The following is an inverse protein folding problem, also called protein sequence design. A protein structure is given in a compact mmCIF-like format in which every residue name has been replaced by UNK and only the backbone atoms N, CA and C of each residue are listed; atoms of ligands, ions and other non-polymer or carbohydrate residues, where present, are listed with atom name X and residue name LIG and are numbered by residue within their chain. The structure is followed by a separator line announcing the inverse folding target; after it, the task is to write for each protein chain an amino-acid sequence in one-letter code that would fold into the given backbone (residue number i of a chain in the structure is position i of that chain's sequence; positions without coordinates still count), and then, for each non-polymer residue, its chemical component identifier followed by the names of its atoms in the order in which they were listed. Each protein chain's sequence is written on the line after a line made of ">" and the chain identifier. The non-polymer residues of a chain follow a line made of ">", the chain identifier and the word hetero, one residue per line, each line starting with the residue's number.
data_IF_657159469358
#
_entry.id   IF_657159469358
#
_cell.length_a   1.000
_cell.length_b   1.000
_cell.length_c   1.000
_cell.angle_alpha   90.00
_cell.angle_beta   90.00
_cell.angle_gamma   90.00
#
_symmetry.space_group_name_H-M   'P 1'
#
loop_
_entity.id
_entity.type
_entity.pdbx_description
1 polymer ?
#
# COMPACT_ATOMS: atom_id res chain seq x y z
N UNK A 1 2.52 -77.96 9.98
CA UNK A 1 3.28 -77.23 9.38
C UNK A 1 3.26 -75.98 9.43
N UNK A 2 3.62 -74.90 10.37
CA UNK A 2 3.69 -73.35 10.41
C UNK A 2 2.84 -72.73 9.48
N UNK A 3 1.98 -71.72 10.37
CA UNK A 3 2.04 -70.41 11.06
C UNK A 3 2.79 -69.57 9.99
N UNK A 4 2.36 -68.73 9.52
CA UNK A 4 2.29 -67.20 8.99
C UNK A 4 1.44 -66.42 9.42
N UNK A 5 1.81 -66.00 10.63
CA UNK A 5 1.38 -63.88 11.34
C UNK A 5 2.03 -63.22 10.65
N UNK A 6 1.17 -62.32 9.97
CA UNK A 6 1.22 -60.98 9.79
C UNK A 6 0.16 -60.16 10.06
N UNK A 7 1.74 -59.34 11.00
CA UNK A 7 1.03 -58.05 11.74
C UNK A 7 1.04 -56.77 10.91
N UNK A 8 0.11 -55.79 10.74
CA UNK A 8 0.58 -55.31 10.34
C UNK A 8 0.49 -54.16 11.12
N UNK A 9 1.79 -53.50 11.69
CA UNK A 9 1.61 -52.26 12.31
C UNK A 9 1.62 -51.19 11.71
N UNK A 10 -0.20 -50.89 11.98
CA UNK A 10 -0.54 -49.24 11.52
C UNK A 10 0.34 -48.52 12.29
N UNK A 11 1.32 -47.48 11.58
CA UNK A 11 1.82 -46.60 12.02
C UNK A 11 0.95 -45.27 11.85
N UNK A 12 -0.05 -44.99 13.23
CA UNK A 12 -0.30 -43.49 13.01
C UNK A 12 0.53 -42.60 12.97
N UNK A 13 0.64 -42.19 11.79
CA UNK A 13 0.75 -40.99 11.55
C UNK A 13 0.18 -40.22 11.80
N UNK A 14 -0.07 -39.24 12.67
CA UNK A 14 -0.86 -38.33 13.35
C UNK A 14 -0.05 -36.69 12.23
N UNK A 15 -0.85 -36.98 11.15
CA UNK A 15 -0.88 -35.56 9.93
C UNK A 15 -1.39 -34.77 10.95
N UNK A 16 -0.77 -33.57 11.26
CA UNK A 16 -1.42 -32.11 11.89
C UNK A 16 -1.94 -32.01 10.17
N UNK A 17 -3.45 -31.95 10.54
CA UNK A 17 -4.25 -31.26 9.43
C UNK A 17 -4.75 -30.23 9.90
N UNK A 18 -4.10 -29.32 9.15
CA UNK A 18 -4.63 -27.57 8.95
C UNK A 18 -6.19 -27.81 9.09
N UNK A 19 -7.10 -27.17 9.94
CA UNK A 19 -8.28 -27.25 9.79
C UNK A 19 -9.31 -26.36 8.41
N UNK A 20 -9.52 -27.04 7.59
CA UNK A 20 -10.13 -26.15 6.80
C UNK A 20 -10.81 -25.18 6.99
N UNK A 21 -10.93 -23.41 6.33
CA UNK A 21 -11.69 -22.90 6.64
C UNK A 21 -13.07 -22.90 6.12
N UNK A 22 -13.96 -22.86 7.25
CA UNK A 22 -15.67 -22.91 7.09
C UNK A 22 -16.35 -21.95 6.20
N UNK A 23 -16.57 -22.58 5.00
CA UNK A 23 -17.17 -21.40 4.00
C UNK A 23 -18.82 -21.06 4.10
N UNK A 24 -19.20 -19.96 3.82
CA UNK A 24 -20.57 -18.96 4.22
C UNK A 24 -20.57 -18.33 2.71
N UNK A 25 -21.58 -18.42 2.60
CA UNK A 25 -22.76 -17.79 1.56
C UNK A 25 -23.73 -17.16 2.29
N UNK A 26 -23.56 -15.53 2.00
CA UNK A 26 -24.33 -14.86 2.97
C UNK A 26 -25.36 -13.97 1.45
N UNK A 27 -26.28 -14.07 1.39
CA UNK A 27 -27.60 -13.22 0.78
C UNK A 27 -27.59 -11.89 1.10
N UNK A 28 -27.43 -11.01 0.60
CA UNK A 28 -27.59 -9.36 1.04
C UNK A 28 -29.05 -8.82 -0.01
N UNK A 29 -29.62 -7.75 0.62
CA UNK A 29 -30.76 -7.13 0.31
C UNK A 29 -31.09 -6.67 -1.27
N UNK A 30 -29.76 -6.71 -1.84
CA UNK A 30 -29.87 -6.43 -3.15
C UNK A 30 -30.16 -7.78 -4.42
N UNK A 31 -29.95 -8.96 -3.86
CA UNK A 31 -29.37 -10.18 -3.96
C UNK A 31 -27.99 -11.11 -4.33
N UNK A 32 -27.14 -10.05 -4.34
CA UNK A 32 -26.03 -10.21 -4.17
C UNK A 32 -25.61 -11.56 -3.01
N UNK A 33 -24.60 -12.48 -3.60
CA UNK A 33 -23.95 -13.66 -2.31
C UNK A 33 -22.69 -13.48 -2.40
N UNK A 34 -22.08 -12.84 -0.96
CA UNK A 34 -21.55 -13.37 -0.95
C UNK A 34 -20.31 -13.97 -0.09
N UNK A 35 -19.69 -14.80 -0.57
CA UNK A 35 -18.78 -15.46 0.01
C UNK A 35 -17.55 -15.23 1.67
N UNK A 36 -17.82 -16.06 2.25
CA UNK A 36 -17.30 -15.72 3.63
C UNK A 36 -16.13 -17.01 3.76
N UNK A 37 -14.94 -16.85 4.07
CA UNK A 37 -13.80 -18.01 4.86
C UNK A 37 -14.04 -17.80 6.33
N UNK A 38 -14.51 -18.40 7.05
CA UNK A 38 -14.31 -18.36 8.77
C UNK A 38 -13.30 -19.63 8.83
N UNK A 39 -12.75 -18.59 9.96
CA UNK A 39 -11.20 -19.58 10.97
C UNK A 39 -11.54 -18.82 12.02
N UNK A 40 -12.64 -20.49 12.85
CA UNK A 40 -13.49 -19.85 13.96
C UNK A 40 -12.21 -20.43 15.13
N UNK A 41 -12.45 -19.61 16.23
CA UNK A 41 -12.30 -19.93 17.92
C UNK A 41 -13.42 -20.09 18.61
N UNK A 42 -12.93 -20.97 19.92
CA UNK A 42 -14.01 -21.16 20.81
C UNK A 42 -14.40 -19.98 21.83
N UNK A 43 -13.88 -19.32 22.34
CA UNK A 43 -13.12 -18.11 23.45
C UNK A 43 -12.84 -16.53 22.90
N UNK A 44 -13.14 -16.69 21.68
CA UNK A 44 -13.20 -15.34 21.29
C UNK A 44 -14.35 -14.06 21.22
N UNK A 45 -13.03 -13.31 22.17
CA UNK A 45 -13.80 -11.61 22.54
C UNK A 45 -14.49 -10.72 21.18
N UNK A 46 -13.21 -11.01 20.32
CA UNK A 46 -13.76 -10.25 18.75
C UNK A 46 -14.24 -11.38 17.69
N UNK A 47 -14.62 -10.57 16.56
CA UNK A 47 -14.65 -11.07 15.67
C UNK A 47 -14.04 -9.93 14.53
N UNK A 48 -12.85 -10.75 13.42
CA UNK A 48 -12.61 -9.84 12.76
C UNK A 48 -13.33 -10.39 11.34
N UNK A 49 -13.46 -9.20 10.81
CA UNK A 49 -14.38 -9.24 9.33
C UNK A 49 -13.08 -8.61 8.02
N UNK A 50 -12.13 -9.39 7.67
CA UNK A 50 -11.12 -9.22 6.82
C UNK A 50 -11.56 -8.75 5.28
N UNK A 51 -11.36 -7.71 4.72
CA UNK A 51 -11.50 -7.50 3.66
C UNK A 51 -10.60 -7.57 2.57
N UNK A 52 -10.96 -8.38 1.98
CA UNK A 52 -9.23 -8.32 0.69
C UNK A 52 -9.29 -7.07 -0.27
N UNK A 53 -7.96 -6.89 -0.40
CA UNK A 53 -7.62 -5.56 -1.62
C UNK A 53 -8.14 -6.32 -2.62
N UNK A 54 -7.74 -4.97 -3.89
CA UNK A 54 -8.08 -5.26 -5.07
C UNK A 54 -7.04 -6.10 -6.21
N UNK A 55 -6.20 -7.27 -5.33
CA UNK A 55 -5.61 -8.47 -5.76
C UNK A 55 -6.20 -9.83 -5.23
N UNK A 56 -6.76 -9.67 -3.61
CA UNK A 56 -7.72 -11.04 -3.47
C UNK A 56 -6.61 -11.24 -1.94
N UNK A 57 -7.19 -12.40 -1.62
CA UNK A 57 -6.11 -13.12 -0.62
C UNK A 57 -5.00 -14.11 -1.45
N UNK A 58 -4.33 -14.23 -1.05
CA UNK A 58 -3.10 -15.55 -0.79
C UNK A 58 -2.84 -16.98 0.15
N UNK A 59 -2.20 -17.75 0.05
CA UNK A 59 -2.21 -18.51 0.64
C UNK A 59 -1.36 -18.12 2.15
N UNK A 60 -1.21 -16.91 1.73
CA UNK A 60 0.05 -16.38 3.05
C UNK A 60 -1.14 -15.57 3.98
N UNK A 61 -2.13 -15.20 3.39
CA UNK A 61 -3.20 -13.69 4.04
C UNK A 61 -3.83 -15.50 4.78
N UNK A 62 -4.31 -16.68 4.54
CA UNK A 62 -5.47 -17.82 4.91
C UNK A 62 -4.04 -18.40 5.89
N UNK A 63 -3.01 -18.20 5.57
CA UNK A 63 -1.90 -19.04 7.16
C UNK A 63 -2.20 -17.55 8.25
N UNK A 64 -1.95 -16.36 8.16
CA UNK A 64 -2.15 -15.27 9.21
C UNK A 64 -3.55 -15.13 9.65
N UNK A 65 -4.59 -15.83 8.70
CA UNK A 65 -6.13 -16.23 9.24
C UNK A 65 -5.87 -17.26 10.47
N UNK A 66 -5.13 -18.39 10.23
CA UNK A 66 -5.23 -19.48 11.00
C UNK A 66 -4.28 -19.05 12.26
N UNK A 67 -3.35 -18.77 11.82
CA UNK A 67 -2.86 -17.90 13.20
C UNK A 67 -3.57 -17.15 14.45
N UNK A 68 -4.49 -16.03 13.71
CA UNK A 68 -4.85 -15.27 14.66
C UNK A 68 -6.19 -16.15 15.32
N UNK A 69 -6.70 -17.30 14.13
CA UNK A 69 -7.83 -18.02 14.94
C UNK A 69 -6.98 -18.63 16.32
N UNK A 70 -6.37 -19.19 16.05
CA UNK A 70 -4.82 -19.83 17.14
C UNK A 70 -4.63 -19.49 18.53
N UNK A 71 -4.94 -17.59 17.65
CA UNK A 71 -4.58 -16.79 18.84
C UNK A 71 -5.90 -16.15 19.78
N UNK A 72 -6.95 -16.94 19.37
CA UNK A 72 -7.97 -16.92 20.01
C UNK A 72 -9.18 -15.09 19.01
N UNK A 73 -8.92 -15.24 17.86
CA UNK A 73 -9.49 -14.41 17.36
C UNK A 73 -10.68 -15.25 16.42
N UNK A 74 -12.18 -15.18 16.20
CA UNK A 74 -13.30 -15.63 15.28
C UNK A 74 -12.66 -14.41 13.87
N UNK A 75 -11.83 -14.81 12.95
CA UNK A 75 -11.69 -14.80 11.99
C UNK A 75 -12.14 -15.00 10.21
N UNK A 76 -13.07 -13.97 9.95
CA UNK A 76 -14.03 -14.24 8.25
C UNK A 76 -13.06 -12.98 7.41
N UNK A 77 -12.65 -14.32 6.53
CA UNK A 77 -12.04 -13.44 5.26
C UNK A 77 -13.13 -13.34 4.50
N UNK A 78 -13.54 -12.84 3.27
CA UNK A 78 -14.20 -12.27 2.23
C UNK A 78 -13.45 -10.81 0.91
N UNK A 79 -14.06 -11.52 0.17
CA UNK A 79 -13.30 -10.61 -1.33
C UNK A 79 -14.38 -10.62 -2.18
N UNK A 80 -15.04 -9.64 -1.80
CA UNK A 80 -16.25 -8.87 -2.63
C UNK A 80 -15.48 -8.85 -4.06
N UNK A 81 -14.29 -8.51 -4.53
CA UNK A 81 -14.49 -8.37 -5.58
C UNK A 81 -14.84 -9.86 -6.30
N UNK A 82 -14.34 -11.03 -6.04
CA UNK A 82 -14.72 -12.44 -6.84
C UNK A 82 -16.44 -12.85 -6.38
N UNK A 83 -16.73 -12.79 -5.38
CA UNK A 83 -17.76 -12.39 -4.81
C UNK A 83 -18.79 -11.94 -6.35
N UNK A 84 -18.64 -10.48 -6.16
CA UNK A 84 -19.12 -9.89 -7.45
C UNK A 84 -19.23 -10.39 -8.42
N UNK A 85 -18.37 -10.99 -9.02
CA UNK A 85 -17.55 -11.17 -10.45
C UNK A 85 -17.03 -10.07 -10.65
N UNK A 86 -16.49 -9.19 -10.45
CA UNK A 86 -16.05 -8.42 -10.85
C UNK A 86 -14.44 -7.79 -11.42
N UNK A 87 -14.11 -7.35 -12.36
CA UNK A 87 -12.65 -7.40 -12.06
C UNK A 87 -12.00 -6.71 -11.92
N UNK A 88 -10.83 -7.31 -11.39
CA UNK A 88 -9.81 -7.39 -10.06
C UNK A 88 -8.58 -5.87 -10.83
N UNK A 89 -9.44 -4.84 -9.71
CA UNK A 89 -8.50 -3.27 -10.44
C UNK A 89 -9.05 -2.41 -9.11
N UNK A 90 -7.89 -1.46 -8.80
CA UNK A 90 -7.89 -0.90 -7.80
C UNK A 90 -8.97 0.31 -7.52
N UNK A 91 -9.28 0.78 -8.65
CA UNK A 91 -10.19 1.51 -8.94
C UNK A 91 -11.30 1.02 -8.58
N UNK A 92 -12.26 -0.43 -9.14
CA UNK A 92 -13.24 -1.17 -8.63
C UNK A 92 -13.28 -1.35 -7.43
N UNK A 93 -12.53 -1.73 -6.53
CA UNK A 93 -12.30 -2.11 -5.26
C UNK A 93 -12.86 -0.50 -4.42
N UNK A 94 -11.70 0.52 -5.04
CA UNK A 94 -12.72 1.66 -4.42
C UNK A 94 -13.79 2.52 -4.20
N UNK A 95 -14.39 1.88 -5.94
CA UNK A 95 -15.76 2.48 -5.79
C UNK A 95 -16.58 1.53 -5.45
N UNK A 96 -16.55 0.18 -4.57
CA UNK A 96 -17.21 -0.60 -3.78
C UNK A 96 -18.66 0.27 -3.61
N UNK A 97 -19.47 0.06 -3.20
CA UNK A 97 -20.83 0.55 -2.40
C UNK A 97 -20.56 0.28 -1.13
N UNK A 98 -20.50 1.12 0.06
CA UNK A 98 -20.52 0.33 1.43
C UNK A 98 -21.64 0.17 1.80
N UNK A 99 -22.79 -0.75 0.87
CA UNK A 99 -23.56 -1.39 1.72
C UNK A 99 -23.14 -2.88 1.79
N UNK A 100 -22.38 -3.69 1.10
CA UNK A 100 -21.72 -4.57 0.86
C UNK A 100 -21.63 -4.89 2.19
N UNK A 101 -19.95 -3.84 2.52
CA UNK A 101 -19.53 -4.22 3.88
C UNK A 101 -20.56 -3.74 5.37
N UNK A 102 -21.03 -3.05 5.10
CA UNK A 102 -22.62 -2.54 5.89
C UNK A 102 -23.29 -3.45 6.27
N UNK A 103 -24.12 -4.80 5.18
CA UNK A 103 -25.12 -5.98 5.70
C UNK A 103 -23.81 -7.20 6.38
N UNK A 104 -22.84 -6.92 5.53
CA UNK A 104 -22.09 -8.37 6.34
C UNK A 104 -22.00 -7.43 7.74
N UNK A 105 -21.80 -6.56 8.06
CA UNK A 105 -21.35 -5.84 9.41
C UNK A 105 -23.08 -6.39 10.47
N UNK A 106 -23.81 -6.29 9.61
CA UNK A 106 -25.67 -6.53 10.03
C UNK A 106 -25.47 -8.51 9.80
N UNK A 107 -25.10 -9.27 9.56
CA UNK A 107 -24.90 -10.48 9.32
C UNK A 107 -24.68 -11.04 10.60
N UNK A 108 -23.27 -10.81 10.81
CA UNK A 108 -22.06 -11.37 11.41
C UNK A 108 -22.05 -11.36 12.83
N UNK A 109 -23.07 -9.60 13.16
CA UNK A 109 -23.65 -9.21 14.39
C UNK A 109 -25.00 -10.85 15.14
N UNK A 110 -25.72 -10.84 14.25
CA UNK A 110 -26.84 -11.30 14.44
C UNK A 110 -26.17 -12.40 15.39
N UNK A 111 -26.91 -12.75 16.51
CA UNK A 111 -26.65 -13.81 17.55
C UNK A 111 -25.55 -13.92 18.23
N UNK A 112 -24.65 -13.00 17.77
CA UNK A 112 -23.27 -12.59 18.15
C UNK A 112 -23.23 -11.59 19.48
N UNK A 113 -22.40 -11.65 20.28
CA UNK A 113 -21.87 -10.97 21.62
C UNK A 113 -20.83 -10.59 21.28
N UNK A 114 -19.86 -10.92 20.70
CA UNK A 114 -18.70 -10.57 20.09
C UNK A 114 -18.21 -9.14 19.67
N UNK A 115 -17.04 -8.32 19.81
CA UNK A 115 -16.74 -6.89 19.32
C UNK A 115 -16.40 -7.08 17.98
N UNK A 116 -17.29 -6.74 16.69
CA UNK A 116 -16.49 -6.70 15.01
C UNK A 116 -15.55 -5.67 15.39
N UNK A 117 -14.25 -5.81 14.68
CA UNK A 117 -13.12 -5.48 13.83
C UNK A 117 -13.35 -5.33 12.35
N UNK A 118 -13.14 -4.42 11.56
CA UNK A 118 -12.42 -4.77 10.31
C UNK A 118 -11.11 -4.38 10.05
N UNK A 119 -10.97 -5.37 9.09
CA UNK A 119 -9.07 -5.28 9.07
C UNK A 119 -9.51 -5.02 7.12
N UNK A 120 -8.64 -4.61 6.70
CA UNK A 120 -8.06 -4.15 5.98
C UNK A 120 -6.77 -3.40 5.43
N UNK A 121 -6.05 -4.01 3.98
CA UNK A 121 -4.99 -3.42 3.56
C UNK A 121 -5.18 -2.76 2.16
N UNK A 122 -4.30 -1.68 2.26
CA UNK A 122 -4.34 -0.76 0.86
C UNK A 122 -5.69 -0.21 0.37
N UNK A 123 -6.03 -1.11 -0.68
CA UNK A 123 -7.52 -0.03 -1.23
C UNK A 123 -8.63 -1.12 -0.76
N UNK A 124 -8.57 -2.41 0.59
CA UNK A 124 -9.58 -2.36 1.31
C UNK A 124 -10.13 -1.43 1.70
N UNK A 125 -9.22 -0.66 2.22
CA UNK A 125 -10.02 0.37 3.41
C UNK A 125 -10.83 1.32 2.97
N UNK A 126 -11.20 1.52 1.49
CA UNK A 126 -12.04 2.65 1.24
C UNK A 126 -13.48 1.65 1.61
N UNK A 127 -13.88 0.76 0.82
CA UNK A 127 -15.10 0.07 1.29
C UNK A 127 -15.80 -0.55 2.72
N UNK A 128 -14.77 -0.65 3.47
CA UNK A 128 -14.54 -0.77 4.72
C UNK A 128 -15.00 0.78 5.80
N UNK A 129 -14.40 1.52 5.45
CA UNK A 129 -14.36 3.24 5.74
C UNK A 129 -15.72 3.71 5.10
N UNK A 130 -16.68 3.08 3.90
CA UNK A 130 -17.76 3.10 3.49
C UNK A 130 -18.97 1.93 4.24
N UNK A 131 -18.46 1.36 4.34
CA UNK A 131 -19.51 0.47 5.06
C UNK A 131 -19.68 0.58 6.47
N UNK A 132 -18.63 0.86 7.33
CA UNK A 132 -18.41 1.42 8.52
C UNK A 132 -19.51 2.50 8.88
N UNK A 133 -19.38 3.68 8.00
CA UNK A 133 -19.95 4.72 7.49
C UNK A 133 -21.32 4.75 7.27
N UNK A 134 -21.82 3.93 6.58
CA UNK A 134 -23.44 2.97 5.76
C UNK A 134 -24.14 2.55 7.38
N UNK A 135 -23.10 1.61 7.97
CA UNK A 135 -23.83 0.76 9.19
C UNK A 135 -24.23 1.86 10.12
N UNK A 136 -23.29 2.66 10.54
CA UNK A 136 -23.33 3.50 11.59
C UNK A 136 -24.68 4.75 11.13
N UNK A 137 -24.65 5.19 10.37
CA UNK A 137 -26.21 5.71 9.82
C UNK A 137 -27.99 5.30 10.02
N UNK A 138 -27.35 3.96 10.15
CA UNK A 138 -28.32 2.89 10.57
C UNK A 138 -28.63 2.39 11.96
N UNK A 139 -27.64 2.25 12.54
CA UNK A 139 -27.72 1.74 13.98
C UNK A 139 -27.27 2.72 15.21
N UNK A 140 -26.84 3.96 15.04
CA UNK A 140 -26.66 4.57 15.60
C UNK A 140 -25.09 4.75 16.61
N UNK A 141 -25.51 4.76 17.71
CA UNK A 141 -24.01 4.46 18.79
C UNK A 141 -24.08 3.07 19.02
N UNK A 142 -24.18 2.83 18.07
CA UNK A 142 -24.05 0.45 18.63
C UNK A 142 -22.67 0.46 18.42
N UNK A 143 -21.92 -0.14 19.59
CA UNK A 143 -20.84 -0.38 19.91
C UNK A 143 -20.72 -1.95 19.67
N UNK A 144 -21.23 -2.67 18.79
CA UNK A 144 -20.91 -4.23 18.27
C UNK A 144 -19.90 -3.97 17.32
N UNK A 145 -19.48 -2.39 16.63
CA UNK A 145 -18.30 -2.50 15.76
C UNK A 145 -17.21 -1.76 16.23
N UNK A 146 -16.57 -2.39 17.16
CA UNK A 146 -15.43 -1.65 18.31
C UNK A 146 -14.21 -1.01 17.57
N UNK A 147 -13.92 -0.99 16.17
CA UNK A 147 -13.36 0.05 15.51
C UNK A 147 -12.62 -0.55 14.16
N UNK A 148 -11.97 -0.11 13.29
CA UNK A 148 -11.27 -0.53 12.25
C UNK A 148 -9.85 -0.74 12.04
N UNK A 149 -9.24 -2.04 11.79
CA UNK A 149 -7.62 -1.78 11.71
C UNK A 149 -7.34 -1.66 9.92
N UNK A 150 -6.39 -1.09 10.05
CA UNK A 150 -6.05 -0.70 8.47
C UNK A 150 -4.26 -1.27 8.16
N UNK A 151 -4.03 -1.70 7.08
CA UNK A 151 -2.48 -1.83 7.05
C UNK A 151 -2.52 -0.84 5.67
N UNK A 152 -0.97 -0.38 5.99
CA UNK A 152 -0.36 0.50 4.74
C UNK A 152 -1.82 1.22 3.98
N UNK A 153 -2.63 2.12 4.45
CA UNK A 153 -3.90 1.92 3.57
C UNK A 153 -3.78 2.78 1.98
N UNK A 154 -4.27 2.89 1.33
CA UNK A 154 -4.30 3.47 0.11
C UNK A 154 -5.66 4.35 0.35
N UNK A 155 -5.74 6.30 0.79
CA UNK A 155 -6.94 6.91 0.95
C UNK A 155 -6.85 8.11 0.35
N UNK A 156 -5.87 8.37 -0.83
CA UNK A 156 -6.13 9.20 -1.43
C UNK A 156 -6.72 9.57 -2.76
N UNK A 157 -7.03 10.50 -3.33
CA UNK A 157 -8.39 10.77 -4.76
C UNK A 157 -7.48 9.69 -5.95
N UNK A 158 -6.34 10.48 -6.25
CA UNK A 158 -5.72 9.93 -7.04
C UNK A 158 -4.20 10.15 -7.27
N UNK A 159 -2.80 9.16 -7.73
CA UNK A 159 -1.63 9.51 -7.67
C UNK A 159 -0.97 11.62 -7.79
N UNK A 160 -0.90 11.95 -6.88
CA UNK A 160 -0.63 13.52 -6.88
C UNK A 160 0.15 13.72 -8.21
N UNK A 161 0.16 15.14 -8.69
CA UNK A 161 1.03 15.45 -9.72
C UNK A 161 2.44 15.60 -8.75
N UNK A 162 3.58 15.15 -10.41
CA UNK A 162 4.66 15.82 -9.17
C UNK A 162 5.16 16.72 -8.30
N UNK A 163 5.54 17.00 -6.80
CA UNK A 163 5.56 17.73 -6.24
C UNK A 163 4.23 18.71 -5.53
N UNK A 164 3.37 17.92 -5.75
CA UNK A 164 1.86 18.27 -5.40
C UNK A 164 1.72 17.39 -3.86
N UNK A 165 1.10 17.62 -3.18
CA UNK A 165 0.14 17.22 -1.82
C UNK A 165 -0.74 15.99 -2.37
N UNK A 166 -1.02 14.87 -1.48
CA UNK A 166 -1.76 13.94 -1.94
C UNK A 166 -2.72 14.72 -1.57
N UNK A 167 -4.45 14.66 -2.56
CA UNK A 167 -5.51 15.25 -1.98
C UNK A 167 -6.05 13.63 -1.39
N UNK A 168 -7.15 13.86 -0.37
CA UNK A 168 -7.91 12.81 0.03
C UNK A 168 -9.24 12.76 -0.08
N UNK A 169 -10.00 11.30 0.50
CA UNK A 169 -11.29 11.17 0.06
C UNK A 169 -12.13 11.58 0.91
N UNK A 170 -13.24 12.44 0.83
CA UNK A 170 -14.15 13.38 1.50
C UNK A 170 -14.92 12.22 2.58
N UNK A 171 -14.64 10.75 2.38
CA UNK A 171 -15.24 9.87 3.06
C UNK A 171 -14.40 9.68 4.33
N UNK A 172 -12.94 9.86 4.55
CA UNK A 172 -12.26 9.94 5.56
C UNK A 172 -13.37 10.90 5.93
N UNK A 173 -13.67 12.02 6.39
CA UNK A 173 -14.29 12.73 6.92
C UNK A 173 -15.82 12.40 7.97
N UNK A 174 -16.44 11.13 7.46
CA UNK A 174 -17.54 10.63 7.20
C UNK A 174 -17.53 9.19 8.30
N UNK A 175 -16.52 9.04 8.78
CA UNK A 175 -16.23 7.85 9.65
C UNK A 175 -16.16 8.58 11.15
N UNK A 176 -16.35 7.72 12.35
CA UNK A 176 -16.15 7.68 13.78
C UNK A 176 -15.45 6.71 14.44
N UNK A 177 -15.60 6.01 13.81
CA UNK A 177 -14.92 4.59 14.50
C UNK A 177 -13.87 4.57 14.90
N UNK A 178 -12.69 4.37 15.72
CA UNK A 178 -11.96 4.24 16.05
C UNK A 178 -11.20 3.42 15.22
N UNK A 179 -9.85 4.51 14.76
CA UNK A 179 -9.13 3.69 13.62
C UNK A 179 -7.62 3.37 14.00
N UNK A 180 -7.33 2.39 14.38
CA UNK A 180 -5.57 1.99 14.29
C UNK A 180 -5.02 1.74 12.63
N UNK A 181 -3.81 2.11 12.56
CA UNK A 181 -3.33 2.16 11.23
C UNK A 181 -1.62 1.49 11.56
N UNK A 182 -1.65 0.00 10.98
CA UNK A 182 -0.37 -0.36 11.24
C UNK A 182 0.67 0.14 9.75
N UNK A 183 1.03 0.97 10.00
CA UNK A 183 2.34 1.50 8.70
C UNK A 183 3.59 0.96 8.13
N UNK A 184 3.60 0.36 7.07
CA UNK A 184 4.87 -0.47 7.01
C UNK A 184 5.92 0.52 6.97
N UNK A 185 7.29 0.49 7.35
CA UNK A 185 8.10 1.49 7.12
C UNK A 185 8.56 1.63 5.75
N UNK A 186 9.10 0.64 4.92
CA UNK A 186 8.92 0.82 3.33
C UNK A 186 8.50 0.93 2.74
N UNK A 187 7.16 1.60 3.15
CA UNK A 187 6.03 1.46 2.52
C UNK A 187 5.92 3.17 1.48
N UNK A 188 5.64 3.47 -0.04
CA UNK A 188 5.88 4.47 -0.43
C UNK A 188 5.45 5.56 -0.04
N UNK A 189 4.09 5.54 0.65
CA UNK A 189 2.91 6.33 1.05
C UNK A 189 3.34 6.69 3.07
N UNK A 190 4.47 6.19 3.42
CA UNK A 190 4.99 6.40 4.83
C UNK A 190 4.82 8.01 5.28
N UNK A 191 5.44 8.03 4.43
CA UNK A 191 5.82 9.83 4.82
C UNK A 191 4.29 10.81 4.37
N UNK A 192 3.21 10.48 4.00
CA UNK A 192 2.12 10.81 4.18
C UNK A 192 1.04 10.20 4.99
N UNK A 193 1.33 9.53 5.64
CA UNK A 193 0.80 9.52 7.17
C UNK A 193 0.86 10.12 7.98
N UNK A 194 1.56 11.48 8.03
CA UNK A 194 1.20 12.70 9.10
C UNK A 194 -0.28 13.51 8.62
N UNK A 195 -0.51 13.73 7.26
CA UNK A 195 -1.78 14.32 6.44
C UNK A 195 -2.76 13.21 6.62
N UNK A 196 -2.43 12.03 6.39
CA UNK A 196 -3.78 11.03 6.29
C UNK A 196 -4.46 10.55 8.00
N UNK A 197 -3.35 11.24 8.71
CA UNK A 197 -4.13 10.82 10.06
C UNK A 197 -4.79 12.32 10.86
N UNK A 198 -3.55 13.20 10.60
CA UNK A 198 -4.35 14.60 10.21
C UNK A 198 -6.24 14.85 9.57
N UNK A 199 -6.35 14.28 8.59
CA UNK A 199 -7.40 14.39 7.73
C UNK A 199 -8.49 13.27 8.33
N UNK A 200 -7.80 12.01 8.90
CA UNK A 200 -8.95 11.50 9.65
C UNK A 200 -9.66 11.89 11.02
N UNK A 201 -8.58 12.29 11.62
CA UNK A 201 -9.15 13.21 12.88
C UNK A 201 -9.80 14.02 12.82
N UNK A 202 -9.36 14.96 11.63
CA UNK A 202 -10.66 16.38 11.11
C UNK A 202 -12.16 15.46 11.04
N UNK A 203 -11.93 14.54 10.42
CA UNK A 203 -13.17 13.48 9.72
C UNK A 203 -13.84 13.24 11.38
N UNK A 204 -13.18 13.10 12.53
CA UNK A 204 -13.77 13.10 14.22
C UNK A 204 -13.34 11.15 14.44
N UNK A 205 -12.78 10.40 13.23
CA UNK A 205 -12.13 9.17 14.26
C UNK A 205 -11.19 9.33 15.28
N UNK A 206 -11.08 8.69 15.93
CA UNK A 206 -9.62 8.75 16.91
C UNK A 206 -8.59 7.93 16.08
N UNK A 207 -7.72 8.41 15.78
CA UNK A 207 -6.85 7.38 14.83
C UNK A 207 -5.74 7.46 15.58
N UNK A 208 -5.07 5.73 15.67
CA UNK A 208 -3.69 5.54 16.09
C UNK A 208 -2.80 5.08 15.39
N UNK A 209 -1.86 5.03 15.28
CA UNK A 209 -0.43 4.60 14.54
C UNK A 209 0.62 3.80 14.63
N UNK A 210 1.39 3.10 14.12
CA UNK A 210 2.69 2.22 14.44
C UNK A 210 3.35 2.11 13.32
N UNK A 211 3.87 2.29 13.49
CA UNK A 211 5.52 1.55 12.00
C UNK A 211 5.79 0.51 12.19
N UNK A 212 5.65 0.29 11.57
CA UNK A 212 5.84 -1.72 11.42
C UNK A 212 7.60 -1.25 10.89
N UNK A 213 9.06 -1.92 11.54
CA UNK A 213 10.30 -1.65 10.96
C UNK A 213 10.71 -2.96 10.47
N UNK A 214 11.23 -2.44 9.39
CA UNK A 214 11.68 -3.64 8.60
C UNK A 214 10.61 -4.22 7.56
N UNK A 215 9.94 -3.87 7.48
CA UNK A 215 8.63 -3.82 6.35
C UNK A 215 8.57 -3.31 5.64
N UNK A 216 8.56 -3.79 3.90
CA UNK A 216 8.22 -3.11 2.65
C UNK A 216 6.49 -2.95 2.53
N UNK A 217 6.08 -4.01 2.54
CA UNK A 217 4.45 -4.17 2.50
C UNK A 217 4.10 -5.77 3.54
N UNK A 218 3.54 -5.12 4.68
CA UNK A 218 2.97 -6.32 5.36
C UNK A 218 2.65 -7.25 4.21
N UNK A 219 1.52 -7.02 3.16
CA UNK A 219 0.91 -7.85 2.27
C UNK A 219 1.57 -7.53 1.17
N UNK A 220 2.29 -8.76 0.81
CA UNK A 220 3.34 -8.08 -0.85
C UNK A 220 2.27 -8.72 -1.87
N UNK A 221 2.75 -8.06 -2.92
CA UNK A 221 2.09 -8.83 -4.44
C UNK A 221 2.65 -9.69 -5.10
N UNK A 222 3.59 -10.62 -4.04
CA UNK A 222 4.00 -11.92 -4.48
C UNK A 222 3.72 -12.73 -3.34
N UNK A 223 3.90 -14.31 -3.81
CA UNK A 223 3.65 -15.19 -2.46
C UNK A 223 5.15 -15.09 -1.49
N UNK A 224 6.08 -14.65 -1.74
CA UNK A 224 7.34 -14.99 -1.22
C UNK A 224 7.46 -13.31 -0.68
N UNK A 225 6.98 -13.41 1.00
CA UNK A 225 6.83 -12.16 1.44
C UNK A 225 8.52 -12.40 1.87
N UNK A 226 9.45 -11.26 1.83
CA UNK A 226 10.74 -10.72 2.68
C UNK A 226 10.50 -11.78 3.80
N UNK A 227 11.75 -12.49 4.44
CA UNK A 227 11.86 -13.11 5.48
C UNK A 227 11.19 -12.60 6.62
N UNK A 228 11.54 -10.90 7.07
CA UNK A 228 10.83 -10.34 8.01
C UNK A 228 9.46 -10.17 8.08
N UNK A 229 8.92 -9.97 6.90
CA UNK A 229 7.51 -9.45 6.92
C UNK A 229 6.77 -10.60 7.33
N UNK A 230 7.21 -12.02 6.60
CA UNK A 230 7.08 -13.25 7.32
C UNK A 230 6.96 -13.15 8.58
N UNK A 231 7.54 -13.44 9.13
CA UNK A 231 8.17 -13.39 10.88
C UNK A 231 7.83 -12.42 11.34
N UNK A 232 6.88 -11.38 10.95
CA UNK A 232 6.50 -10.13 12.00
C UNK A 232 4.81 -10.34 11.38
N UNK A 233 4.45 -11.09 10.60
CA UNK A 233 3.08 -11.71 10.35
C UNK A 233 2.55 -12.86 11.58
N UNK A 234 4.21 -13.73 11.44
CA UNK A 234 3.49 -15.07 12.00
C UNK A 234 3.91 -14.68 13.36
N UNK A 235 4.72 -13.77 13.90
CA UNK A 235 4.81 -13.91 15.22
C UNK A 235 4.73 -12.44 16.04
N UNK A 236 4.14 -11.55 15.42
CA UNK A 236 4.00 -10.33 15.91
C UNK A 236 2.56 -9.99 16.11
N UNK A 237 1.59 -10.08 14.70
CA UNK A 237 0.42 -9.06 14.58
C UNK A 237 -0.51 -9.95 15.60
N UNK A 238 -0.60 -11.37 15.69
CA UNK A 238 -1.36 -11.64 16.97
C UNK A 238 -1.67 -10.48 18.18
N UNK A 239 -0.19 -10.60 18.64
CA UNK A 239 0.40 -9.82 20.16
C UNK A 239 -0.37 -8.20 19.70
N UNK A 240 0.42 -7.87 18.48
CA UNK A 240 -0.18 -6.85 18.39
C UNK A 240 -1.28 -6.70 18.14
N UNK A 241 -2.50 -7.33 17.38
CA UNK A 241 -4.21 -6.81 17.76
C UNK A 241 -4.33 -6.85 19.35
N UNK A 242 -4.50 -8.11 19.71
CA UNK A 242 -4.66 -8.23 21.36
C UNK A 242 -4.20 -6.69 22.08
N UNK A 243 -2.97 -6.43 21.83
CA UNK A 243 -2.85 -4.98 22.52
C UNK A 243 -3.46 -3.78 22.31
N UNK A 244 -3.64 -3.72 21.18
CA UNK A 244 -4.77 -2.73 20.50
C UNK A 244 -5.92 -2.71 20.12
N UNK A 245 -6.56 -3.84 20.38
CA UNK A 245 -8.20 -3.74 19.86
C UNK A 245 -8.60 -3.35 21.53
N UNK A 246 -8.61 -3.66 22.57
CA UNK A 246 -9.03 -3.11 23.42
C UNK A 246 -9.21 -0.88 23.62
N UNK A 247 -7.90 -1.06 22.95
CA UNK A 247 -7.83 0.24 23.00
C UNK A 247 -9.00 0.93 22.07
N UNK A 248 -9.34 0.30 21.06
CA UNK A 248 -10.73 0.67 19.67
C UNK A 248 -11.23 0.50 20.71
N UNK A 249 -11.72 -1.04 21.03
CA UNK A 249 -13.38 -0.90 21.84
C UNK A 249 -13.84 0.33 23.08
N UNK A 250 -12.83 0.57 23.73
CA UNK A 250 -13.02 1.41 24.57
C UNK A 250 -12.66 3.11 24.70
N UNK A 251 -12.38 3.25 23.00
CA UNK A 251 -12.50 4.84 21.98
C UNK A 251 -13.84 5.22 22.31
N UNK A 252 -13.93 6.20 22.90
CA UNK A 252 -15.28 7.24 22.71
C UNK A 252 -15.58 7.66 21.24
N UNK A 253 -16.84 7.35 20.80
CA UNK A 253 -17.16 7.60 19.35
C UNK A 253 -17.40 9.01 19.25
N UNK A 254 -17.34 9.34 18.09
CA UNK A 254 -17.38 10.73 17.59
C UNK A 254 -18.93 11.10 17.65
N UNK A 255 -19.52 12.14 17.36
CA UNK A 255 -20.91 12.50 16.92
C UNK A 255 -21.17 12.00 16.18
N UNK A 256 -22.61 11.66 15.41
CA UNK A 256 -23.11 11.09 14.70
C UNK A 256 -23.07 12.92 13.14
N UNK A 257 -22.43 13.02 12.01
CA UNK A 257 -22.02 13.92 11.67
C UNK A 257 -23.46 13.49 10.09
N UNK A 258 -25.07 13.90 9.72
CA UNK A 258 -25.66 13.39 9.17
C UNK A 258 -25.63 14.30 7.88
N UNK A 259 -24.19 14.09 7.25
CA UNK A 259 -24.08 14.28 5.79
C UNK A 259 -23.87 13.76 4.95
N UNK A 260 -24.54 13.68 3.75
CA UNK A 260 -24.58 13.02 2.65
C UNK A 260 -23.87 13.70 2.35
N UNK A 261 -22.42 13.18 2.00
CA UNK A 261 -21.11 13.70 0.97
C UNK A 261 -21.52 12.83 -0.14
N UNK A 262 -22.20 13.60 -1.37
CA UNK A 262 -21.84 13.11 -2.69
C UNK A 262 -20.27 12.48 -2.92
N UNK A 263 -19.58 10.97 -3.02
CA UNK A 263 -18.58 11.21 -3.16
C UNK A 263 -18.14 11.80 -4.40
N UNK A 264 -16.52 12.46 -4.55
CA UNK A 264 -16.21 13.09 -6.00
C UNK A 264 -16.55 11.79 -6.74
N UNK A 265 -16.46 11.85 -8.01
CA UNK A 265 -16.34 10.35 -9.14
C UNK A 265 -15.05 10.13 -9.00
N UNK A 266 -14.43 9.08 -8.30
CA UNK A 266 -13.35 8.82 -8.52
C UNK A 266 -12.84 8.82 -10.31
N UNK A 267 -12.33 10.07 -10.67
CA UNK A 267 -11.90 9.71 -12.25
C UNK A 267 -11.51 8.94 -12.60
N UNK A 268 -11.46 8.36 -13.51
CA UNK A 268 -10.32 7.61 -14.71
C UNK A 268 -9.25 7.86 -14.58
N UNK A 269 -9.15 9.08 -14.42
CA UNK A 269 -7.69 9.70 -14.26
C UNK A 269 -6.65 9.60 -13.25
N UNK A 270 -5.83 8.15 -13.51
CA UNK A 270 -5.52 7.75 -12.05
C UNK A 270 -4.19 8.15 -11.63
N UNK A 271 -4.04 9.53 -12.15
CA UNK A 271 -2.93 10.61 -11.95
C UNK A 271 -1.46 10.39 -12.60
N UNK A 272 -1.54 9.10 -12.73
CA UNK A 272 -0.19 8.83 -14.26
C UNK A 272 0.05 9.12 -14.89
N UNK A 273 1.29 9.82 -15.25
CA UNK A 273 1.65 11.05 -16.30
C UNK A 273 2.54 9.89 -16.93
N UNK A 274 1.93 9.55 -18.09
CA UNK A 274 3.02 8.45 -19.36
C UNK A 274 3.79 8.73 -20.30
N UNK A 275 3.84 10.51 -20.07
CA UNK A 275 4.81 11.17 -21.08
C UNK A 275 5.14 11.98 -20.44
N UNK A 276 6.14 12.68 -20.40
CA UNK A 276 7.14 13.89 -19.97
C UNK A 276 6.31 15.06 -20.32
N UNK A 277 5.98 15.50 -19.05
CA UNK A 277 5.34 16.95 -19.05
C UNK A 277 5.71 17.95 -18.49
N UNK A 278 5.64 19.29 -18.82
CA UNK A 278 5.77 20.77 -18.34
C UNK A 278 5.81 20.26 -16.76
N UNK A 279 6.87 20.89 -15.92
CA UNK A 279 6.86 20.61 -14.22
C UNK A 279 5.74 22.30 -13.79
N UNK A 280 4.62 22.19 -13.23
CA UNK A 280 3.89 22.92 -12.17
C UNK A 280 3.88 22.60 -10.49
N UNK A 281 4.50 21.98 -10.65
CA UNK A 281 4.75 21.75 -8.74
C UNK A 281 5.61 23.48 -8.30
N UNK A 282 5.60 23.36 -7.29
CA UNK A 282 5.42 24.76 -6.32
C UNK A 282 6.93 24.19 -5.70
N UNK A 283 7.46 23.09 -5.56
CA UNK A 283 8.87 22.72 -5.03
C UNK A 283 9.86 22.95 -5.99
N UNK A 284 11.36 23.59 -5.32
CA UNK A 284 12.64 23.75 -5.90
C UNK A 284 13.35 22.52 -6.01
N UNK A 285 14.55 22.07 -6.77
CA UNK A 285 15.32 21.34 -6.89
C UNK A 285 16.32 21.77 -4.97
N UNK A 286 16.04 20.38 -4.11
CA UNK A 286 16.87 20.18 -3.07
C UNK A 286 17.87 19.44 -3.35
N UNK A 287 19.06 20.02 -2.49
CA UNK A 287 20.66 19.20 -2.45
C UNK A 287 19.90 18.10 -2.48
N UNK A 288 21.12 16.94 -2.83
CA UNK A 288 20.64 16.02 -2.85
C UNK A 288 22.36 15.35 -2.38
N UNK A 289 22.21 14.70 -1.28
CA UNK A 289 23.54 14.75 -0.54
C UNK A 289 23.36 13.14 0.35
N UNK A 290 23.52 11.62 -0.39
CA UNK A 290 23.39 10.50 -0.34
C UNK A 290 24.72 9.80 -0.40
N UNK A 291 25.27 8.77 0.31
CA UNK A 291 26.78 8.33 -0.28
C UNK A 291 25.55 6.82 -2.00
N UNK A 292 26.48 6.41 -2.12
CA UNK A 292 26.30 5.69 -3.49
C UNK A 292 26.08 4.12 -2.83
N UNK A 293 25.52 3.53 -3.67
CA UNK A 293 25.73 1.72 -3.36
C UNK A 293 26.71 1.35 -2.75
N UNK A 294 28.29 1.58 -3.15
CA UNK A 294 29.73 1.33 -2.50
C UNK A 294 29.97 2.50 -1.63
N UNK A 295 29.35 3.49 -1.20
CA UNK A 295 29.82 4.07 0.13
C UNK A 295 30.17 4.96 -0.24
N UNK A 296 30.51 5.52 -1.46
CA UNK A 296 30.68 6.84 -2.11
C UNK A 296 29.87 8.19 -1.50
N UNK A 297 30.52 9.14 -0.92
CA UNK A 297 29.52 10.44 -0.87
C UNK A 297 29.23 10.92 -2.16
N UNK A 298 27.98 11.23 -2.88
CA UNK A 298 27.59 12.36 -3.30
C UNK A 298 27.07 13.24 -2.80
N UNK A 299 27.43 14.29 -3.07
CA UNK A 299 27.11 15.43 -3.14
C UNK A 299 26.19 16.52 -4.08
N UNK A 300 25.42 16.69 -4.30
CA UNK A 300 24.31 17.27 -5.04
C UNK A 300 23.81 18.63 -5.04
N UNK A 301 24.49 19.95 -4.73
CA UNK A 301 24.59 20.94 -4.30
C UNK A 301 23.90 22.27 -5.25
N UNK A 302 24.25 21.52 -6.04
CA UNK A 302 23.42 23.16 -7.49
C UNK A 302 23.30 22.06 -8.76
N UNK A 303 22.11 22.50 -9.37
CA UNK A 303 22.14 21.97 -11.17
C UNK A 303 22.95 22.61 -12.02
N UNK A 304 23.00 24.00 -12.01
CA UNK A 304 23.47 25.14 -12.50
C UNK A 304 24.44 24.44 -13.86
N UNK A 305 24.25 24.59 -15.07
CA UNK A 305 24.91 24.81 -16.09
C UNK A 305 24.97 23.47 -17.08
N UNK A 306 23.93 22.29 -16.45
CA UNK A 306 23.72 21.54 -17.22
C UNK A 306 22.08 20.94 -17.13
N UNK A 307 21.87 20.46 -18.58
CA UNK A 307 20.41 19.18 -17.99
C UNK A 307 20.41 18.11 -16.63
N UNK A 308 19.78 18.44 -15.50
CA UNK A 308 19.97 16.89 -14.98
C UNK A 308 18.81 16.17 -14.63
N UNK A 309 18.84 15.02 -14.81
CA UNK A 309 17.68 14.38 -14.60
C UNK A 309 17.59 13.52 -13.11
N UNK A 310 17.01 13.34 -12.33
CA UNK A 310 16.88 13.20 -11.01
C UNK A 310 15.85 11.90 -11.13
N UNK A 311 15.86 10.67 -11.23
CA UNK A 311 15.47 9.15 -11.34
C UNK A 311 15.14 8.94 -9.83
N UNK A 312 13.92 8.93 -9.12
CA UNK A 312 13.51 8.19 -7.96
C UNK A 312 12.81 6.78 -8.11
N UNK A 313 13.73 5.86 -7.78
CA UNK A 313 13.10 3.92 -8.22
C UNK A 313 13.36 3.47 -6.90
N UNK A 314 12.61 1.91 -7.40
CA UNK A 314 13.35 1.01 -6.58
C UNK A 314 13.00 -0.38 -7.41
N UNK A 315 14.08 -1.32 -7.04
CA UNK A 315 14.11 -2.73 -7.43
C UNK A 315 12.94 -3.22 -7.27
N UNK A 316 11.90 -3.43 -6.58
CA UNK A 316 10.88 -3.97 -6.83
C UNK A 316 9.56 -3.20 -6.99
N UNK A 317 9.87 -2.18 -7.58
CA UNK A 317 8.91 -1.54 -8.79
C UNK A 317 8.92 -2.16 -9.99
N UNK A 318 7.87 -2.61 -10.62
CA UNK A 318 8.59 -3.63 -12.36
C UNK A 318 8.38 -2.25 -13.21
N UNK A 319 7.55 -1.21 -13.23
CA UNK A 319 7.86 -0.36 -14.23
C UNK A 319 9.53 0.60 -14.34
N UNK A 320 9.63 0.80 -12.85
CA UNK A 320 11.40 1.17 -12.76
C UNK A 320 12.51 0.22 -13.48
N UNK A 321 12.00 -0.81 -12.86
CA UNK A 321 12.88 -1.75 -13.92
C UNK A 321 12.75 -1.82 -15.56
N UNK A 322 11.94 -1.67 -15.54
CA UNK A 322 11.13 -1.63 -17.43
C UNK A 322 12.27 -0.29 -17.83
N UNK A 323 12.14 1.08 -17.56
CA UNK A 323 12.60 2.22 -18.00
C UNK A 323 14.22 2.09 -17.58
N UNK A 324 14.96 1.15 -16.64
CA UNK A 324 16.29 1.41 -16.67
C UNK A 324 17.29 1.24 -18.23
N UNK A 325 16.74 0.00 -19.29
CA UNK A 325 17.80 -0.18 -20.14
C UNK A 325 17.73 1.10 -21.28
N UNK A 326 16.82 2.05 -20.65
CA UNK A 326 16.37 2.72 -21.98
C UNK A 326 17.21 4.29 -21.30
N UNK A 327 17.23 4.34 -20.02
CA UNK A 327 17.86 5.32 -19.04
C UNK A 327 19.44 5.61 -19.29
N UNK A 328 20.04 4.05 -19.63
CA UNK A 328 21.40 3.88 -20.00
C UNK A 328 21.79 4.40 -21.58
N UNK A 329 20.86 4.05 -22.04
CA UNK A 329 21.44 4.12 -23.59
C UNK A 329 20.71 6.33 -23.52
N UNK A 330 19.88 6.53 -22.88
CA UNK A 330 19.61 8.31 -23.13
C UNK A 330 21.68 8.88 -22.34
N UNK A 331 21.68 8.36 -21.64
CA UNK A 331 23.00 8.59 -20.72
C UNK A 331 24.19 8.69 -21.97
N UNK A 332 24.36 7.47 -22.26
CA UNK A 332 25.18 7.25 -23.50
C UNK A 332 24.76 8.07 -25.25
N UNK A 333 23.70 8.40 -25.27
CA UNK A 333 23.52 9.70 -26.40
C UNK A 333 23.69 11.21 -25.95
N UNK A 334 23.68 11.44 -24.66
CA UNK A 334 23.78 12.99 -24.02
C UNK A 334 25.13 12.85 -23.61
N UNK A 335 26.08 11.98 -23.49
CA UNK A 335 27.65 11.76 -23.17
C UNK A 335 27.92 13.24 -23.67
N UNK A 336 28.41 13.49 -24.79
CA UNK A 336 28.73 14.83 -25.09
C UNK A 336 28.20 16.24 -25.15
N UNK A 337 27.95 16.24 -23.94
CA UNK A 337 26.61 17.60 -23.84
C UNK A 337 26.54 17.68 -22.24
N UNK A 338 26.06 18.90 -21.47
CA UNK A 338 26.48 19.90 -20.02
C UNK A 338 24.85 18.69 -19.86
N UNK A 339 25.25 17.05 -19.43
CA UNK A 339 24.06 16.53 -18.91
C UNK A 339 24.61 15.45 -17.54
N UNK A 340 23.30 15.38 -16.43
CA UNK A 340 23.39 14.83 -15.68
C UNK A 340 22.93 13.60 -15.32
N UNK A 341 22.97 12.33 -15.02
CA UNK A 341 21.47 11.91 -14.74
C UNK A 341 21.97 11.09 -13.28
N UNK A 342 21.25 11.23 -12.37
CA UNK A 342 21.20 10.72 -10.96
C UNK A 342 20.27 9.91 -10.48
N UNK A 343 19.94 9.42 -10.07
CA UNK A 343 19.31 7.88 -9.73
C UNK A 343 19.17 7.28 -7.69
N UNK A 344 18.10 8.08 -7.58
CA UNK A 344 17.81 7.86 -6.08
C UNK A 344 17.16 6.32 -5.44
N UNK A 345 17.77 5.56 -5.02
CA UNK A 345 16.80 4.73 -5.11
C UNK A 345 16.48 4.27 -3.63
N UNK A 346 14.65 4.37 -3.56
CA UNK A 346 14.39 4.25 -2.23
C UNK A 346 13.96 3.36 -1.35
N UNK A 347 14.74 3.24 0.10
CA UNK A 347 13.90 2.43 0.81
C UNK A 347 14.70 1.22 1.24
N UNK A 348 15.38 0.97 0.58
CA UNK A 348 16.34 -0.30 0.32
C UNK A 348 17.62 -0.56 0.66
N UNK A 349 18.00 -1.52 0.72
CA UNK A 349 20.14 -1.58 1.67
C UNK A 349 20.63 -1.44 0.24
N UNK A 350 21.98 -1.03 0.41
CA UNK A 350 23.14 -1.49 -0.65
C UNK A 350 22.95 -2.59 -0.76
N UNK A 351 22.98 -3.93 -0.10
CA UNK A 351 23.43 -4.98 -0.40
C UNK A 351 22.58 -5.85 -1.44
N UNK A 352 20.92 -5.09 -0.89
CA UNK A 352 20.00 -5.43 -1.98
C UNK A 352 20.00 -4.93 -3.35
N UNK A 353 20.66 -4.08 -3.66
CA UNK A 353 20.90 -3.26 -4.76
C UNK A 353 21.72 -3.84 -5.73
N UNK A 354 23.15 -4.22 -5.36
CA UNK A 354 24.13 -4.75 -5.73
C UNK A 354 23.98 -6.27 -5.95
N UNK A 355 23.20 -6.82 -5.66
CA UNK A 355 22.35 -7.84 -5.82
C UNK A 355 21.84 -7.85 -7.26
N UNK A 356 20.92 -6.95 -7.23
CA UNK A 356 19.55 -6.91 -8.06
C UNK A 356 20.99 -5.85 -8.98
N UNK A 357 21.77 -5.10 -9.32
CA UNK A 357 22.50 -4.86 -10.54
C UNK A 357 23.27 -5.73 -10.42
N UNK A 358 23.87 -7.14 -10.56
CA UNK A 358 23.98 -8.26 -10.75
C UNK A 358 23.61 -9.42 -12.08
N UNK A 359 22.11 -8.70 -11.97
CA UNK A 359 20.80 -9.08 -12.64
C UNK A 359 20.29 -8.16 -14.09
N UNK A 360 20.66 -6.52 -13.52
CA UNK A 360 20.39 -6.02 -14.34
C UNK A 360 21.24 -4.77 -14.71
N UNK A 361 21.92 -4.37 -15.60
CA UNK A 361 22.69 -3.53 -16.06
C UNK A 361 22.46 -2.03 -15.76
N UNK A 362 23.19 -1.43 -14.96
CA UNK A 362 22.61 0.04 -14.20
C UNK A 362 24.00 0.62 -14.93
N UNK A 363 24.47 1.43 -15.54
CA UNK A 363 25.69 2.28 -16.26
C UNK A 363 25.51 3.93 -15.79
N UNK A 364 24.51 3.37 -14.37
CA UNK A 364 24.51 5.16 -13.83
C UNK A 364 25.05 5.33 -12.20
N UNK A 365 24.87 6.05 -11.64
CA UNK A 365 25.51 6.62 -10.17
C UNK A 365 23.72 5.76 -9.51
N UNK A 366 24.10 5.51 -8.86
CA UNK A 366 22.55 4.65 -8.01
C UNK A 366 23.03 5.01 -6.49
N UNK A 367 22.37 6.39 -6.31
CA UNK A 367 22.36 6.80 -4.60
C UNK A 367 21.42 6.03 -3.75
N UNK A 368 21.97 6.30 -2.63
CA UNK A 368 20.98 4.94 -1.27
C UNK A 368 20.19 6.21 -0.57
N UNK A 369 18.85 6.58 -1.03
CA UNK A 369 18.06 6.77 0.60
C UNK A 369 17.39 5.72 0.75
N UNK A 370 17.77 5.34 1.72
CA UNK A 370 18.00 3.78 2.74
C UNK A 370 16.38 4.35 3.69
N UNK A 371 16.63 5.80 3.87
CA UNK A 371 15.62 6.16 5.15
C UNK A 371 14.42 6.70 4.18
N UNK A 372 14.56 7.32 3.05
CA UNK A 372 13.68 8.01 1.91
C UNK A 372 13.47 9.38 2.28
N UNK A 373 13.78 10.05 3.24
CA UNK A 373 14.25 11.37 3.17
C UNK A 373 14.32 12.01 2.10
N UNK A 374 15.24 12.20 1.13
CA UNK A 374 15.16 12.88 0.13
C UNK A 374 14.35 12.56 -0.83
N UNK A 375 13.40 11.44 -0.98
CA UNK A 375 12.21 11.00 -1.69
C UNK A 375 10.96 11.97 -1.26
N UNK A 376 11.43 12.22 0.08
CA UNK A 376 10.06 13.10 0.91
C UNK A 376 9.99 14.44 0.68
N UNK A 377 11.70 14.90 0.68
CA UNK A 377 11.68 16.52 0.17
C UNK A 377 11.40 16.44 -1.14
N UNK A 378 11.61 15.52 -1.81
CA UNK A 378 11.16 15.72 -3.65
C UNK A 378 9.69 15.25 -3.84
N UNK A 379 9.21 15.43 -2.67
CA UNK A 379 7.39 15.26 -2.76
C UNK A 379 6.74 13.85 -3.82
N UNK A 380 8.06 12.96 -3.65
CA UNK A 380 7.51 11.27 -4.72
C UNK A 380 6.88 10.86 -3.74
N UNK A 381 5.45 10.87 -4.50
CA UNK A 381 4.15 9.89 -3.93
C UNK A 381 4.24 8.38 -4.55
N UNK A 382 4.86 8.33 -5.84
CA UNK A 382 4.77 7.25 -6.41
C UNK A 382 6.19 6.66 -7.60
N UNK A 383 6.08 5.71 -7.91
CA UNK A 383 7.35 5.16 -8.22
C UNK A 383 7.05 4.64 -10.05
N UNK A 384 7.91 4.55 -10.79
CA UNK A 384 9.35 6.01 -10.92
C UNK A 384 8.80 7.39 -10.65
N UNK A 385 9.37 8.34 -10.32
CA UNK A 385 9.35 9.78 -10.53
C UNK A 385 10.21 10.34 -10.81
N UNK A 386 10.74 10.76 -12.19
CA UNK A 386 11.77 11.39 -12.45
C UNK A 386 11.47 13.42 -12.78
N UNK A 387 12.40 14.00 -12.69
CA UNK A 387 12.35 15.43 -12.00
C UNK A 387 13.42 15.80 -13.19
N UNK A 388 13.26 16.46 -14.23
CA UNK A 388 14.57 17.16 -15.37
C UNK A 388 14.67 18.60 -14.43
N UNK A 389 15.66 19.27 -14.60
CA UNK A 389 16.43 20.23 -13.61
C UNK A 389 16.98 20.89 -15.42
N UNK A 390 16.45 22.08 -15.59
CA UNK A 390 17.12 22.77 -16.51
C UNK A 390 18.70 23.59 -16.19
N UNK A 391 19.54 24.23 -17.02
CA UNK A 391 20.30 24.68 -16.69
C UNK A 391 20.45 25.51 -15.76
N UNK A 392 19.75 26.46 -15.55
CA UNK A 392 19.32 27.37 -14.30
C UNK A 392 18.84 26.95 -13.35
N UNK A 393 18.49 25.51 -13.06
CA UNK A 393 18.41 25.08 -11.89
C UNK A 393 17.31 24.53 -11.36
N UNK A 394 15.97 25.03 -12.33
CA UNK A 394 14.51 25.16 -12.21
C UNK A 394 14.32 23.55 -12.69
N UNK A 395 13.53 22.89 -11.74
CA UNK A 395 12.37 22.37 -12.42
C UNK A 395 11.39 22.48 -13.83
N UNK A 396 11.92 22.17 -14.62
CA UNK A 396 11.45 22.19 -16.67
C UNK A 396 10.48 21.41 -16.98
N UNK A 397 10.24 19.80 -16.19
CA UNK A 397 9.95 18.77 -16.99
C UNK A 397 9.54 17.65 -15.87
N UNK A 398 8.91 17.04 -15.59
CA UNK A 398 8.69 15.66 -14.87
C UNK A 398 7.53 14.51 -15.42
N UNK A 399 7.59 12.99 -14.68
CA UNK A 399 6.86 12.82 -14.82
C UNK A 399 6.95 11.39 -13.83
N UNK A 400 6.04 10.66 -13.31
CA UNK A 400 5.94 9.74 -12.20
C UNK A 400 5.32 8.39 -12.39
N UNK A 401 5.58 8.19 -13.80
CA UNK A 401 5.03 6.95 -14.62
C UNK A 401 7.09 6.51 -15.16
N UNK A 402 7.42 4.97 -15.43
CA UNK A 402 8.23 4.68 -16.39
C UNK A 402 7.99 5.09 -17.74
N UNK A 403 9.11 5.56 -18.50
CA UNK A 403 8.81 6.04 -19.70
C UNK A 403 10.12 5.61 -20.81
N UNK A 404 10.15 5.51 -22.07
CA UNK A 404 11.28 5.48 -22.56
C UNK A 404 11.80 6.26 -23.05
N UNK A 405 13.21 6.36 -22.10
CA UNK A 405 13.84 8.02 -21.92
C UNK A 405 15.04 8.27 -23.51
N UNK A 406 15.06 7.27 -24.40
CA UNK A 406 15.67 7.19 -25.46
C UNK A 406 15.82 7.81 -27.02
N UNK A 407 13.81 8.29 -26.44
CA UNK A 407 12.92 8.88 -27.74
C UNK A 407 13.32 10.14 -28.15
N UNK A 408 13.37 9.73 -29.47
CA UNK A 408 13.25 11.55 -30.21
C UNK A 408 12.91 12.62 -29.66
N UNK A 409 11.34 12.57 -29.49
CA UNK A 409 10.51 13.42 -28.36
C UNK A 409 11.46 13.92 -26.81
N UNK A 410 11.83 12.76 -26.30
CA UNK A 410 12.58 13.03 -24.64
C UNK A 410 13.59 13.64 -25.29
N UNK A 411 14.70 13.49 -26.08
CA UNK A 411 15.47 13.99 -26.76
C UNK A 411 15.95 15.23 -27.28
N UNK A 412 14.99 15.87 -27.90
CA UNK A 412 14.61 16.79 -28.22
C UNK A 412 14.20 17.93 -27.49
N UNK A 413 13.50 17.74 -26.62
CA UNK A 413 13.12 18.47 -25.15
C UNK A 413 14.35 18.73 -24.36
N UNK A 414 15.20 17.84 -24.23
CA UNK A 414 16.71 17.74 -23.23
C UNK A 414 17.59 18.75 -24.16
N UNK A 415 17.44 18.52 -25.39
CA UNK A 415 18.54 19.37 -26.46
C UNK A 415 17.90 21.01 -26.38
N UNK A 416 16.43 20.90 -26.65
CA UNK A 416 15.78 22.26 -25.98
C UNK A 416 16.65 23.35 -24.91
N UNK A 417 16.30 22.36 -23.67
CA UNK A 417 16.40 22.91 -22.83
C UNK A 417 18.06 23.72 -22.49
N UNK A 418 19.00 22.91 -22.92
CA UNK A 418 20.23 23.38 -23.38
C UNK A 418 20.85 24.39 -23.93
N UNK A 419 19.83 24.38 -25.43
CA UNK A 419 20.06 26.15 -25.87
C UNK A 419 19.15 26.93 -25.39
N UNK A 420 18.03 27.16 -24.64
CA UNK A 420 17.59 28.06 -23.93
C UNK A 420 17.98 28.65 -22.83
N UNK A 421 19.67 27.93 -22.51
CA UNK A 421 20.53 28.27 -21.53
C UNK A 421 21.54 29.20 -21.90
N UNK A 422 21.87 29.37 -23.17
CA UNK A 422 22.62 30.61 -24.52
C UNK A 422 22.05 31.14 -24.53
#
# INVERSE_FOLDING_TARGET
>A
MRLLIILFLSCWFASCYVKAAEEHAVTLSDESEIILHQYPAANSEYRLLWVANAFGFRDSHHHVADLLAKAGFDVWLTDLQESLFMTRSVHHMRTLSGHYVAELLEHLQQGSDKTLILLGTHSAAMPILHGAHTWQLKLGDSRAVGGIVLFSPSLYLKVPQLGEDAQYLPVLSLNRLPIFIFQAEGDGNRWHLANLLETLHAGGSSVYAELMPNIRSLFPFDDSPPSATAQIMQQSLPDKLKARLPLLRNTALAPIRKTSLKLPELNTDSGVDQHLKPYHGKIQPTPIVLPDVNGKHYALNDYLGRVTVVNFWASWCPPCVEEIPSLNRLREKMHDTPFSLISVNYAEKPETIQKFMQQVVVDFPVLMDEEGHVSAQWKVFAYPSTFIIDPQGKIAYGVNAGIEWDTPEVLSTLHGLLRNAQ
#
